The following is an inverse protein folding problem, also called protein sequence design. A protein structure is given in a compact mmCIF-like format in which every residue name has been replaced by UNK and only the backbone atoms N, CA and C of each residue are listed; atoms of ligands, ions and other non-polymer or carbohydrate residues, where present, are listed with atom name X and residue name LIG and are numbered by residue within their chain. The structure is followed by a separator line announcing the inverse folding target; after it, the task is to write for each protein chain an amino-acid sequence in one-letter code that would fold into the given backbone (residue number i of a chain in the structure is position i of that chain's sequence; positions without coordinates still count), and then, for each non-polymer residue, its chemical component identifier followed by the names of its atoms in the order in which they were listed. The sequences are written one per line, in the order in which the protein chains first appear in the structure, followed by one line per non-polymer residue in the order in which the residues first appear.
data_IF_001862873568
#
_entry.id   IF_001862873568
#
_cell.length_a   1.000
_cell.length_b   1.000
_cell.length_c   1.000
_cell.angle_alpha   90.00
_cell.angle_beta   90.00
_cell.angle_gamma   90.00
#
_symmetry.space_group_name_H-M   'P 1'
#
loop_
_entity.id
_entity.type
_entity.pdbx_description
1 polymer ?
#
# COMPACT_ATOMS: atom_id res chain seq x y z
N UNK A 1 -0.89 6.74 -19.79
CA UNK A 1 -1.81 6.41 -18.26
C UNK A 1 -0.20 5.80 -17.50
N UNK A 2 0.48 6.45 -16.20
CA UNK A 2 1.80 5.70 -15.76
C UNK A 2 0.61 4.87 -14.66
N UNK A 3 1.42 4.38 -13.79
CA UNK A 3 1.72 2.97 -13.03
C UNK A 3 2.22 3.37 -11.93
N UNK A 4 2.04 2.71 -10.69
CA UNK A 4 2.62 3.93 -9.68
C UNK A 4 2.18 2.63 -8.58
N UNK A 5 3.21 1.95 -8.28
CA UNK A 5 3.29 0.76 -7.01
C UNK A 5 3.42 1.20 -5.94
N UNK A 6 2.91 1.01 -5.09
CA UNK A 6 3.05 1.57 -3.67
C UNK A 6 3.35 0.02 -2.45
N UNK A 7 4.35 0.37 -2.07
CA UNK A 7 4.71 -1.32 -1.57
C UNK A 7 4.01 -1.21 0.07
N UNK A 8 4.02 -2.47 1.06
CA UNK A 8 3.09 -2.08 2.49
C UNK A 8 3.93 -1.44 3.16
N UNK A 9 5.05 -0.73 3.24
CA UNK A 9 6.02 0.14 4.31
C UNK A 9 6.08 1.71 3.45
N UNK A 10 5.01 2.06 2.90
CA UNK A 10 4.76 3.16 1.69
C UNK A 10 3.41 3.36 1.30
N UNK A 11 2.72 3.31 2.84
CA UNK A 11 1.18 4.01 3.20
C UNK A 11 1.19 5.32 3.60
N UNK A 12 1.27 6.22 2.82
CA UNK A 12 1.23 7.87 2.95
C UNK A 12 0.07 8.42 3.30
N UNK A 13 -0.54 9.23 4.62
CA UNK A 13 -1.63 10.01 4.59
C UNK A 13 -1.67 11.03 3.29
N UNK A 14 -0.43 11.12 3.29
CA UNK A 14 -0.37 12.23 1.68
C UNK A 14 0.32 11.58 1.12
N UNK A 15 -0.15 11.14 -0.47
CA UNK A 15 0.22 10.95 -1.33
C UNK A 15 0.90 12.16 -1.67
N UNK A 16 2.08 11.26 -2.60
CA UNK A 16 3.21 12.50 -3.72
C UNK A 16 1.55 12.72 -4.28
N UNK A 17 2.14 14.07 -5.26
CA UNK A 17 1.24 14.14 -6.57
C UNK A 17 1.34 13.35 -7.81
N UNK A 18 3.15 13.27 -8.00
CA UNK A 18 2.78 12.44 -8.80
C UNK A 18 2.71 10.89 -9.12
N UNK A 19 2.29 10.60 -7.87
CA UNK A 19 1.41 9.16 -7.50
C UNK A 19 -0.25 9.52 -7.71
N UNK A 20 -0.78 10.29 -6.77
CA UNK A 20 -2.46 10.35 -7.47
C UNK A 20 -2.71 10.47 -9.04
N UNK A 21 -1.97 11.07 -10.05
CA UNK A 21 -2.59 11.49 -11.46
C UNK A 21 -2.42 10.06 -12.09
N UNK A 22 -1.89 8.48 -11.25
CA UNK A 22 -1.62 7.56 -11.72
C UNK A 22 -1.99 6.54 -11.34
N UNK A 23 -2.39 5.58 -12.06
CA UNK A 23 -2.99 4.19 -11.38
C UNK A 23 -2.12 3.52 -10.40
N UNK A 24 -2.84 4.06 -9.27
CA UNK A 24 -2.09 3.06 -8.17
C UNK A 24 -2.38 1.24 -7.61
N UNK A 25 -1.59 0.27 -7.63
CA UNK A 25 -1.54 -0.44 -7.72
C UNK A 25 -0.72 -0.85 -5.92
N UNK A 26 -1.31 -1.38 -5.06
CA UNK A 26 -1.09 -1.56 -3.99
C UNK A 26 -0.37 -3.67 -3.57
N UNK A 27 1.27 -3.64 -3.14
CA UNK A 27 1.55 -4.96 -3.49
C UNK A 27 1.10 -5.76 -1.84
N UNK A 28 0.47 -6.40 -2.23
CA UNK A 28 0.61 -7.58 -1.14
C UNK A 28 0.43 -8.83 -1.78
N UNK A 29 2.26 -8.88 -1.53
CA UNK A 29 3.20 -10.03 -1.96
C UNK A 29 3.37 -11.26 -1.09
N UNK A 30 2.99 -12.57 -0.70
CA UNK A 30 3.82 -12.87 0.12
C UNK A 30 5.54 -13.58 -0.45
N UNK A 31 5.88 -13.32 -1.29
CA UNK A 31 7.52 -13.22 -1.99
C UNK A 31 8.21 -12.28 -0.82
N UNK A 32 7.24 -10.65 -0.85
CA UNK A 32 7.80 -9.48 -0.09
C UNK A 32 8.12 -10.21 1.55
N UNK A 33 6.77 -10.52 2.26
CA UNK A 33 7.13 -11.11 3.83
C UNK A 33 7.41 -12.20 3.51
N UNK A 34 8.21 -12.94 3.14
CA UNK A 34 8.98 -13.65 3.39
C UNK A 34 10.39 -13.23 3.43
N UNK A 35 10.64 -12.45 2.50
CA UNK A 35 12.00 -12.06 2.50
C UNK A 35 12.76 -10.79 3.58
N UNK A 36 11.28 -10.22 4.07
CA UNK A 36 11.79 -10.02 5.65
C UNK A 36 11.64 -10.69 6.88
N UNK A 37 11.07 -11.79 7.05
CA UNK A 37 10.88 -12.77 7.66
C UNK A 37 9.52 -11.77 8.67
N UNK A 38 8.67 -11.22 8.32
CA UNK A 38 8.06 -10.86 9.68
C UNK A 38 7.11 -11.86 10.12
N UNK A 39 7.26 -11.43 12.00
CA UNK A 39 6.33 -12.47 12.33
C UNK A 39 4.51 -12.51 12.14
N UNK A 40 3.76 -12.85 12.84
CA UNK A 40 2.94 -13.37 11.87
C UNK A 40 1.92 -11.64 12.34
N UNK A 41 1.90 -11.12 13.91
CA UNK A 41 1.53 -9.86 14.31
C UNK A 41 2.17 -8.95 13.53
N UNK A 42 3.14 -8.81 12.81
CA UNK A 42 3.20 -7.86 11.38
C UNK A 42 2.77 -7.81 10.17
N UNK A 43 2.47 -9.42 9.86
CA UNK A 43 1.87 -10.00 9.24
C UNK A 43 0.19 -9.06 8.59
N UNK A 44 -0.47 -9.32 10.33
CA UNK A 44 -1.52 -8.85 10.11
C UNK A 44 -1.95 -6.94 10.09
N UNK A 45 -0.66 -6.71 11.00
CA UNK A 45 -0.86 -5.60 11.17
C UNK A 45 -1.19 -4.47 9.50
N UNK A 46 -0.01 -5.70 8.63
CA UNK A 46 0.28 -5.00 7.14
C UNK A 46 -0.60 -5.07 6.50
N UNK A 47 -1.17 -6.35 7.12
CA UNK A 47 -2.68 -6.63 5.77
C UNK A 47 -4.08 -5.31 6.49
N UNK A 48 -3.71 -5.10 7.63
CA UNK A 48 -5.09 -4.11 7.93
C UNK A 48 -4.77 -2.80 7.66
N UNK A 49 -3.17 -2.49 7.54
CA UNK A 49 -2.84 -1.18 7.49
C UNK A 49 -3.09 -1.14 5.56
N UNK A 50 -3.06 -1.99 4.60
CA UNK A 50 -3.58 -1.80 3.04
C UNK A 50 -4.59 -1.73 3.18
N UNK A 51 -5.20 -2.53 3.65
CA UNK A 51 -6.77 -2.61 3.36
C UNK A 51 -7.51 -1.01 4.40
N UNK A 52 -7.18 -0.43 4.87
CA UNK A 52 -7.24 1.07 5.61
C UNK A 52 -6.89 1.85 4.38
N UNK A 53 -5.78 1.92 4.46
CA UNK A 53 -5.07 2.70 2.88
C UNK A 53 -5.93 2.81 1.73
N UNK A 54 -6.20 1.51 1.63
CA UNK A 54 -7.36 1.40 0.22
C UNK A 54 -8.55 2.26 0.75
N UNK A 55 -9.31 2.12 1.74
CA UNK A 55 -10.80 3.12 1.94
C UNK A 55 -10.00 4.06 2.16
N UNK A 56 -9.20 4.94 2.41
CA UNK A 56 -8.30 6.32 2.15
C UNK A 56 -8.04 6.67 1.22
N UNK A 57 -7.94 5.89 0.49
CA UNK A 57 -7.50 6.28 -1.05
C UNK A 57 -9.07 6.72 -1.74
N UNK A 58 -10.22 5.80 -1.40
CA UNK A 58 -11.49 5.51 -2.40
C UNK A 58 -11.99 6.95 -1.70
N UNK A 59 -11.96 7.26 -0.74
CA UNK A 59 -12.41 8.55 0.21
C UNK A 59 -11.70 10.14 -0.27
N UNK A 60 -10.59 9.87 -0.57
CA UNK A 60 -9.86 11.06 -1.82
C UNK A 60 -10.44 11.20 -2.66
N UNK A 61 -10.66 12.19 -3.57
CA UNK A 61 -11.04 12.11 -4.98
C UNK A 61 -9.44 12.08 -5.70
N UNK A 62 -9.25 11.23 -6.16
CA UNK A 62 -7.78 11.16 -7.04
C UNK A 62 -8.01 11.33 -8.67
#
# INVERSE_FOLDING_TARGET
MKISLVLPNQLFFTLPDEIRANKIYLLEENSYFKKYNYNIQKLIFLRHAILEYCKHLDSIDL
#
